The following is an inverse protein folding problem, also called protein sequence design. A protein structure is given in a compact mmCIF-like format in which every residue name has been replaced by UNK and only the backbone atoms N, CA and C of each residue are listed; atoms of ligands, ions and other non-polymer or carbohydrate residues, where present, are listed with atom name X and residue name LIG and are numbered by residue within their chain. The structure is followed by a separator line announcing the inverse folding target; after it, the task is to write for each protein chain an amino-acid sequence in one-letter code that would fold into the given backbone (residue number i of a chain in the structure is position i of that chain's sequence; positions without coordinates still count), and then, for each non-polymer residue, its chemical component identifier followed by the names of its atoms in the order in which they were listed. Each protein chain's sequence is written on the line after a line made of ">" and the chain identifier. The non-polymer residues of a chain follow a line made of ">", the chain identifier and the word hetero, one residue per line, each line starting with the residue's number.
data_IF_731283107022
#
_entry.id   IF_731283107022
#
_cell.length_a   1.000
_cell.length_b   1.000
_cell.length_c   1.000
_cell.angle_alpha   90.00
_cell.angle_beta   90.00
_cell.angle_gamma   90.00
#
_symmetry.space_group_name_H-M   'P 1'
#
loop_
_entity.id
_entity.type
_entity.pdbx_description
1 polymer ?
#
# COMPACT_ATOMS: atom_id res chain seq x y z
N UNK A 1 -4.53 -21.43 -12.24
CA UNK A 1 -3.45 -22.11 -11.82
C UNK A 1 -3.62 -21.41 -10.60
N UNK A 2 -3.72 -22.45 -9.66
CA UNK A 2 -3.65 -21.88 -7.90
C UNK A 2 -2.38 -22.07 -7.49
N UNK A 3 -1.08 -22.24 -7.76
CA UNK A 3 0.00 -22.08 -7.42
C UNK A 3 -0.06 -20.35 -6.69
N UNK A 4 -0.34 -19.45 -7.50
CA UNK A 4 0.47 -17.96 -6.67
C UNK A 4 -0.39 -17.63 -5.44
N UNK A 5 -1.67 -18.89 -5.32
CA UNK A 5 -2.54 -18.60 -3.65
C UNK A 5 -1.67 -19.01 -2.37
N UNK A 6 -1.34 -20.17 -3.08
CA UNK A 6 -0.74 -21.40 -2.28
C UNK A 6 0.70 -21.09 -1.96
N UNK A 7 1.79 -20.14 -2.38
CA UNK A 7 2.63 -19.62 -2.55
C UNK A 7 2.90 -18.46 -1.45
N UNK A 8 2.01 -17.71 -2.08
CA UNK A 8 1.90 -16.04 -1.69
C UNK A 8 0.69 -16.03 -0.95
N UNK A 9 -0.01 -16.47 -0.54
CA UNK A 9 -1.86 -16.37 -0.27
C UNK A 9 -2.30 -15.46 -1.10
N UNK A 10 -3.39 -14.61 -0.83
CA UNK A 10 -4.51 -13.43 -0.86
C UNK A 10 -5.91 -13.95 -0.25
N UNK A 11 -6.73 -13.94 -1.31
CA UNK A 11 -8.29 -13.47 -0.59
C UNK A 11 -8.67 -15.27 -0.25
N UNK A 12 -8.70 -15.56 0.81
CA UNK A 12 -9.65 -14.63 2.03
C UNK A 12 -7.88 -14.37 3.04
N UNK A 13 -8.08 -13.24 3.29
CA UNK A 13 -7.16 -12.05 4.09
C UNK A 13 -6.41 -12.95 5.43
N UNK A 14 -7.31 -13.95 5.56
CA UNK A 14 -6.74 -14.48 7.18
C UNK A 14 -5.51 -15.04 6.85
N UNK A 15 -4.58 -15.11 6.34
CA UNK A 15 -3.35 -15.49 6.60
C UNK A 15 -2.38 -14.34 6.37
N UNK A 16 -2.74 -13.11 6.62
CA UNK A 16 -1.99 -11.79 6.68
C UNK A 16 -1.46 -11.55 8.02
N UNK A 17 -2.28 -12.10 9.06
CA UNK A 17 -1.36 -12.03 10.53
C UNK A 17 0.13 -12.68 10.71
N UNK A 18 0.39 -13.37 9.83
CA UNK A 18 1.79 -14.07 9.72
C UNK A 18 2.86 -12.93 8.93
N UNK A 19 2.48 -11.84 8.34
CA UNK A 19 3.33 -11.27 7.62
C UNK A 19 3.50 -9.92 8.48
N UNK A 20 4.76 -9.11 8.58
CA UNK A 20 4.97 -7.75 8.68
C UNK A 20 5.75 -6.95 7.95
N UNK A 21 5.56 -5.67 8.30
CA UNK A 21 6.47 -4.52 7.27
C UNK A 21 6.21 -4.50 6.06
N UNK A 22 5.05 -4.88 5.81
CA UNK A 22 4.78 -4.02 4.41
C UNK A 22 2.85 -2.83 4.22
N UNK A 23 3.84 -2.11 3.72
CA UNK A 23 3.07 -0.93 3.38
C UNK A 23 1.91 -1.10 1.98
N UNK A 24 0.79 -1.07 1.75
CA UNK A 24 -0.06 -1.56 0.93
C UNK A 24 -0.43 0.12 0.40
N UNK A 25 -0.16 0.40 -0.78
CA UNK A 25 -0.36 1.97 -1.00
C UNK A 25 -0.95 1.19 -2.60
N UNK A 26 -2.58 2.33 -2.73
CA UNK A 26 -3.55 2.03 -4.09
C UNK A 26 -3.57 4.02 -4.03
N UNK A 27 -3.97 4.30 -5.74
CA UNK A 27 -4.96 5.33 -6.24
C UNK A 27 -5.95 5.26 -6.01
N UNK A 28 -6.60 5.61 -5.76
CA UNK A 28 -7.96 5.47 -5.94
C UNK A 28 -8.25 5.84 -7.73
N UNK A 29 -7.77 6.34 -8.57
CA UNK A 29 -7.99 6.40 -9.95
C UNK A 29 -6.96 4.85 -10.72
N UNK A 30 -6.70 4.30 -9.68
CA UNK A 30 -5.50 3.04 -10.29
C UNK A 30 -6.55 2.16 -10.77
N UNK A 31 -6.79 1.31 -11.89
CA UNK A 31 -8.03 0.62 -12.45
C UNK A 31 -7.69 -1.32 -11.64
N UNK A 32 -5.83 -1.02 -11.31
CA UNK A 32 -5.09 -2.14 -10.26
C UNK A 32 -5.52 -2.02 -9.19
N UNK A 33 -6.46 -1.01 -8.39
CA UNK A 33 -6.55 -1.26 -7.29
C UNK A 33 -7.42 -1.96 -6.88
N UNK A 34 -8.26 -2.69 -7.78
CA UNK A 34 -9.52 -3.40 -7.43
C UNK A 34 -8.60 -4.58 -7.05
N UNK A 35 -7.31 -5.17 -7.41
CA UNK A 35 -7.00 -6.55 -7.06
C UNK A 35 -5.92 -6.14 -5.95
N UNK A 36 -5.64 -4.96 -5.44
CA UNK A 36 -5.20 -4.84 -4.11
C UNK A 36 -5.65 -4.95 -2.82
N UNK A 37 -5.02 -4.84 -1.76
CA UNK A 37 -4.92 -4.51 -0.36
C UNK A 37 -5.73 -2.85 -0.18
N UNK A 38 -6.72 -2.53 -0.27
CA UNK A 38 -7.66 -1.70 0.01
C UNK A 38 -7.92 -0.88 1.59
N UNK A 39 -7.86 -1.99 2.40
CA UNK A 39 -8.32 -1.94 4.11
C UNK A 39 -7.28 -2.59 4.87
N UNK A 40 -6.86 -1.87 5.90
CA UNK A 40 -5.88 -2.11 7.12
C UNK A 40 -6.39 -3.63 7.55
N UNK A 41 -5.46 -4.48 7.50
CA UNK A 41 -6.09 -5.89 8.06
C UNK A 41 -5.34 -5.97 9.62
N UNK A 42 -4.16 -5.65 9.62
CA UNK A 42 -3.76 -5.47 10.78
C UNK A 42 -2.58 -4.53 10.97
N UNK A 43 -2.54 -4.00 12.08
CA UNK A 43 -1.92 -2.44 12.32
C UNK A 43 -0.34 -3.03 11.90
N UNK A 44 0.21 -3.98 11.76
CA UNK A 44 1.65 -4.25 11.04
C UNK A 44 1.79 -3.99 9.56
N UNK A 45 0.47 -4.37 9.17
CA UNK A 45 0.08 -4.33 7.21
C UNK A 45 -0.62 -2.81 7.48
N UNK A 46 -0.68 -1.97 7.00
CA UNK A 46 -0.99 -0.38 6.67
C UNK A 46 -1.50 -0.58 4.72
N UNK A 47 -2.99 -0.51 4.96
CA UNK A 47 -3.16 -0.18 3.45
C UNK A 47 -3.46 1.40 3.51
N UNK A 48 -3.26 2.32 2.46
CA UNK A 48 -3.04 3.45 2.50
C UNK A 48 -3.59 4.02 0.92
N UNK A 49 -4.72 4.61 1.13
CA UNK A 49 -5.35 5.04 0.04
C UNK A 49 -4.32 6.55 -0.77
N UNK A 50 -4.91 6.41 -1.88
CA UNK A 50 -3.62 8.22 -2.26
C UNK A 50 -4.98 8.75 -3.02
N UNK A 51 -5.84 9.55 -2.39
CA UNK A 51 -6.77 10.34 -3.37
C UNK A 51 -6.37 11.36 -4.12
N UNK A 52 -6.62 10.83 -5.74
CA UNK A 52 -6.22 11.48 -7.31
C UNK A 52 -5.05 11.06 -7.25
N UNK A 53 -4.51 9.78 -6.80
CA UNK A 53 -3.44 8.96 -7.17
C UNK A 53 -4.11 7.89 -8.42
N UNK A 54 -2.99 7.83 -9.20
CA UNK A 54 -3.45 6.86 -10.27
C UNK A 54 -2.15 5.89 -9.87
N UNK A 55 -1.44 5.26 -10.83
CA UNK A 55 -0.88 3.89 -10.66
C UNK A 55 0.44 4.16 -9.69
N UNK A 56 0.70 4.06 -8.36
CA UNK A 56 2.34 4.67 -7.84
C UNK A 56 2.69 5.22 -7.75
N UNK A 57 1.60 6.50 -7.65
CA UNK A 57 1.87 7.90 -8.07
C UNK A 57 2.78 8.23 -6.40
N UNK A 58 2.70 7.47 -5.74
CA UNK A 58 3.76 7.28 -4.45
C UNK A 58 5.30 7.16 -4.34
N UNK A 59 5.64 6.29 -5.75
CA UNK A 59 6.64 5.86 -5.85
C UNK A 59 7.69 6.82 -7.05
N UNK A 60 6.92 8.24 -7.44
CA UNK A 60 7.17 9.18 -8.41
C UNK A 60 7.96 10.15 -7.67
N UNK A 61 8.85 10.71 -8.37
CA UNK A 61 10.17 12.15 -8.04
C UNK A 61 8.53 13.01 -7.78
N UNK A 62 8.93 13.73 -6.89
CA UNK A 62 7.97 15.02 -6.28
C UNK A 62 7.69 15.55 -7.57
N UNK A 63 6.55 16.58 -7.38
CA UNK A 63 6.46 17.30 -8.37
C UNK A 63 5.46 18.85 -7.74
N UNK A 64 5.67 19.59 -8.32
CA UNK A 64 4.80 20.91 -7.45
C UNK A 64 3.13 20.71 -7.80
N UNK A 65 2.64 20.22 -8.66
CA UNK A 65 1.59 19.72 -9.04
C UNK A 65 0.64 18.58 -8.26
N UNK A 66 2.01 17.79 -7.11
CA UNK A 66 1.09 16.44 -6.24
C UNK A 66 0.35 16.69 -5.89
N UNK A 67 -1.10 15.97 -5.68
CA UNK A 67 -2.25 16.46 -5.01
C UNK A 67 -1.61 16.10 -3.61
N UNK A 68 -2.32 16.86 -2.75
CA UNK A 68 -1.98 17.10 -1.35
C UNK A 68 -1.60 15.52 -0.39
N UNK A 69 -2.87 14.87 -1.07
CA UNK A 69 -2.80 13.62 -0.59
C UNK A 69 -1.55 12.84 -0.52
N UNK A 70 -1.11 12.30 -2.05
CA UNK A 70 0.31 12.05 -1.99
C UNK A 70 1.45 12.15 -1.01
N UNK A 71 1.37 14.06 -1.37
CA UNK A 71 2.86 13.91 -0.33
C UNK A 71 2.38 13.79 1.10
N UNK A 72 1.31 13.55 2.12
CA UNK A 72 1.01 13.40 3.12
C UNK A 72 1.52 11.80 3.17
N UNK A 73 1.24 11.14 2.11
CA UNK A 73 1.34 9.24 2.45
C UNK A 73 2.83 9.21 1.92
N UNK A 74 3.78 9.71 1.07
CA UNK A 74 4.92 9.82 1.45
C UNK A 74 5.47 10.42 2.86
N UNK A 75 5.23 11.34 3.46
CA UNK A 75 5.59 11.68 4.96
C UNK A 75 5.16 10.37 6.08
N UNK A 76 4.35 10.00 5.72
CA UNK A 76 3.96 8.31 6.89
C UNK A 76 4.47 7.44 6.58
N UNK A 77 4.18 6.81 4.60
CA UNK A 77 5.10 6.07 4.75
C UNK A 77 6.90 6.19 5.02
N UNK A 78 8.06 7.20 4.80
CA UNK A 78 9.10 7.73 5.31
C UNK A 78 8.52 7.39 7.31
N UNK A 79 7.80 7.38 8.13
CA UNK A 79 7.85 7.11 9.34
C UNK A 79 7.38 5.79 9.25
N UNK A 80 7.04 5.37 8.72
CA UNK A 80 6.56 3.59 8.78
C UNK A 80 8.55 2.94 8.46
N UNK A 81 8.54 3.51 7.56
CA UNK A 81 10.06 2.87 7.10
C UNK A 81 10.93 3.30 8.16
N UNK A 82 11.07 4.22 8.71
CA UNK A 82 12.13 4.87 9.62
C UNK A 82 11.90 3.87 11.23
N UNK A 83 10.64 3.53 11.52
CA UNK A 83 10.47 2.45 12.48
C UNK A 83 11.16 1.02 12.48
N UNK A 84 10.97 0.96 11.19
CA UNK A 84 11.82 -0.39 10.63
C UNK A 84 13.25 -0.76 10.86
N UNK A 85 14.02 0.29 10.44
CA UNK A 85 15.49 0.57 11.15
C UNK A 85 16.03 1.16 12.22
N UNK A 86 15.25 1.40 13.01
CA UNK A 86 15.56 2.07 14.02
C UNK A 86 16.01 0.67 15.28
#
# INVERSE_FOLDING_TARGET
>A
SEWTFMEFGGKPITNFRYYSNIIFTNGNLDPWSAGGVNSTIVSSLPAILITGGAHHLDLRAANKDDPQSVIQVRQEIVKLIQKWVS
#
